data_IF_603817754012
#
_entry.id   IF_603817754012
#
_cell.length_a   1.000
_cell.length_b   1.000
_cell.length_c   1.000
_cell.angle_alpha   90.00
_cell.angle_beta   90.00
_cell.angle_gamma   90.00
#
_symmetry.space_group_name_H-M   'P 1'
#
loop_
_entity.id
_entity.type
_entity.pdbx_description
1 polymer ?
#
# COMPACT_ATOMS: atom_id res chain seq x y z
N UNK A 1 -7.94 19.60 -1.57
CA UNK A 1 -7.12 18.37 -0.90
C UNK A 1 -8.45 17.72 -0.15
N UNK A 2 -8.65 16.10 -0.51
CA UNK A 2 -9.19 15.35 0.24
C UNK A 2 -8.58 14.93 1.50
N UNK A 3 -9.03 14.61 2.71
CA UNK A 3 -8.37 13.78 3.62
C UNK A 3 -9.02 13.18 4.18
N UNK A 4 -9.32 11.94 4.17
CA UNK A 4 -10.09 11.23 5.05
C UNK A 4 -9.35 9.75 5.67
N UNK A 5 -10.59 10.07 6.75
CA UNK A 5 -9.41 9.44 7.94
C UNK A 5 -10.76 8.26 8.48
N UNK A 6 -10.76 6.91 9.10
CA UNK A 6 -11.17 5.71 9.27
C UNK A 6 -12.59 6.27 9.09
N UNK A 7 -13.25 7.23 10.21
CA UNK A 7 -14.53 7.36 10.67
C UNK A 7 -15.18 7.74 8.92
N UNK A 8 -14.57 8.64 8.48
CA UNK A 8 -15.04 9.45 6.52
C UNK A 8 -15.72 7.93 5.99
N UNK A 9 -14.90 6.85 6.58
CA UNK A 9 -15.29 5.68 4.85
C UNK A 9 -17.05 5.09 5.35
N UNK A 10 -17.49 5.12 6.21
CA UNK A 10 -18.80 4.99 6.86
C UNK A 10 -19.06 3.46 7.21
N UNK A 11 -17.46 2.63 7.52
CA UNK A 11 -17.24 1.43 8.06
C UNK A 11 -18.55 0.71 8.88
N UNK A 12 -18.97 -0.12 8.71
CA UNK A 12 -19.93 -0.73 9.91
C UNK A 12 -19.30 -1.94 9.96
N UNK A 13 -18.42 -2.61 9.69
CA UNK A 13 -18.07 -3.93 9.84
C UNK A 13 -16.84 -3.93 11.25
N UNK A 14 -16.64 -5.36 11.66
CA UNK A 14 -15.57 -5.78 12.92
C UNK A 14 -14.32 -5.25 13.33
N UNK A 15 -14.25 -4.95 14.17
CA UNK A 15 -13.10 -4.50 14.34
C UNK A 15 -11.71 -5.16 14.38
N UNK A 16 -10.88 -4.94 13.42
CA UNK A 16 -9.33 -5.63 13.28
C UNK A 16 -8.40 -4.97 13.68
N UNK A 17 -7.78 -5.94 14.43
CA UNK A 17 -5.98 -5.45 15.19
C UNK A 17 -6.11 -3.94 15.51
N UNK A 18 -5.16 -3.19 15.31
CA UNK A 18 -5.36 -1.91 15.48
C UNK A 18 -6.32 -0.82 15.25
N UNK A 19 -6.99 -1.04 13.78
CA UNK A 19 -7.68 -0.38 13.74
C UNK A 19 -9.11 -0.80 12.98
N UNK A 20 -10.08 -0.31 12.94
CA UNK A 20 -11.58 -0.86 13.04
C UNK A 20 -11.31 -1.53 11.21
N UNK A 21 -10.87 -0.44 10.21
CA UNK A 21 -11.34 -0.39 9.12
C UNK A 21 -10.25 -1.35 8.34
N UNK A 22 -10.43 -2.48 7.04
CA UNK A 22 -9.90 -2.94 6.52
C UNK A 22 -9.03 -2.52 5.19
N UNK A 23 -7.57 -2.77 5.31
CA UNK A 23 -7.22 -1.82 3.81
C UNK A 23 -8.09 -1.84 2.32
N UNK A 24 -8.66 -3.20 2.59
CA UNK A 24 -8.91 -3.38 1.48
C UNK A 24 -10.26 -2.23 1.36
N UNK A 25 -11.16 -2.66 2.67
CA UNK A 25 -12.26 -1.34 2.43
C UNK A 25 -11.75 -0.10 2.18
N UNK A 26 -10.87 0.69 3.07
CA UNK A 26 -10.51 1.45 2.88
C UNK A 26 -9.89 1.82 1.24
N UNK A 27 -9.38 1.48 0.96
CA UNK A 27 -8.82 1.86 -0.51
C UNK A 27 -9.69 1.73 -1.22
N UNK A 28 -10.81 0.30 -1.46
CA UNK A 28 -11.80 0.78 -2.10
C UNK A 28 -12.85 1.89 -2.32
N UNK A 29 -12.90 2.22 -1.23
CA UNK A 29 -14.16 3.62 -0.61
C UNK A 29 -13.08 4.85 -0.84
N UNK A 30 -11.68 5.04 -1.01
CA UNK A 30 -11.48 5.84 -1.36
C UNK A 30 -11.05 6.02 -3.09
N UNK A 31 -10.69 4.90 -3.44
CA UNK A 31 -11.09 4.93 -4.95
C UNK A 31 -12.58 5.00 -5.55
N UNK A 32 -13.40 4.54 -5.19
CA UNK A 32 -14.94 5.01 -5.54
C UNK A 32 -14.92 6.84 -5.61
N UNK A 33 -14.13 6.98 -4.28
CA UNK A 33 -14.42 8.89 -4.00
C UNK A 33 -13.66 9.75 -5.53
N UNK A 34 -12.45 8.96 -5.59
CA UNK A 34 -11.44 9.75 -6.54
C UNK A 34 -12.41 9.34 -7.93
N UNK A 35 -12.68 8.11 -8.35
CA UNK A 35 -13.41 7.73 -9.58
C UNK A 35 -14.66 9.08 -9.42
N UNK A 36 -15.56 8.79 -8.86
CA UNK A 36 -16.77 10.08 -8.78
C UNK A 36 -16.46 11.80 -9.39
N UNK A 37 -14.90 11.78 -8.30
CA UNK A 37 -14.64 13.25 -8.79
C UNK A 37 -14.08 13.49 -10.18
N UNK A 38 -13.92 12.00 -10.76
CA UNK A 38 -13.13 12.11 -12.19
C UNK A 38 -14.28 11.99 -13.20
N UNK A 39 -15.52 11.41 -12.83
CA UNK A 39 -16.79 10.93 -13.12
C UNK A 39 -17.46 12.58 -13.62
N UNK A 40 -17.66 13.60 -12.47
CA UNK A 40 -18.22 14.93 -12.16
C UNK A 40 -17.21 15.98 -13.06
N UNK A 41 -15.96 15.46 -13.40
CA UNK A 41 -15.24 16.42 -14.18
C UNK A 41 -14.27 17.07 -13.17
N UNK A 42 -14.79 16.61 -11.92
CA UNK A 42 -14.03 17.87 -10.20
C UNK A 42 -12.45 17.52 -10.79
N UNK A 43 -11.80 16.54 -11.21
CA UNK A 43 -10.38 16.00 -11.09
C UNK A 43 -9.82 15.81 -12.85
N UNK A 44 -10.64 16.03 -13.83
CA UNK A 44 -10.77 15.84 -15.09
C UNK A 44 -9.01 16.59 -15.84
N UNK A 45 -8.85 17.86 -15.51
CA UNK A 45 -7.99 18.13 -16.13
C UNK A 45 -6.79 18.57 -14.59
N UNK A 46 -6.87 18.29 -13.51
CA UNK A 46 -5.75 18.14 -12.75
C UNK A 46 -4.88 17.07 -12.36
N UNK A 47 -3.57 17.06 -11.99
CA UNK A 47 -2.68 15.75 -11.84
C UNK A 47 -3.58 15.48 -10.16
N UNK A 48 -3.35 13.89 -9.73
CA UNK A 48 -4.04 13.61 -8.55
C UNK A 48 -2.83 13.66 -7.55
N UNK A 49 -2.75 13.62 -6.45
CA UNK A 49 -2.10 13.18 -5.91
C UNK A 49 -2.52 12.34 -4.17
N UNK A 50 -2.49 10.87 -4.58
CA UNK A 50 -3.29 9.90 -3.25
C UNK A 50 -2.13 9.39 -2.45
N UNK A 51 -2.21 9.70 -1.00
CA UNK A 51 -1.72 9.03 -0.13
C UNK A 51 -2.55 8.13 0.58
N UNK A 52 -1.88 6.67 0.58
CA UNK A 52 -2.47 5.93 1.65
C UNK A 52 -1.89 5.53 2.58
N UNK A 53 -1.87 5.49 4.09
CA UNK A 53 -1.29 4.97 4.65
C UNK A 53 -2.14 3.47 5.29
N UNK A 54 -1.76 2.89 4.77
CA UNK A 54 -2.06 0.98 5.07
C UNK A 54 -1.89 0.82 6.58
N UNK A 55 -2.87 -0.22 7.35
CA UNK A 55 -2.64 -0.75 8.42
C UNK A 55 -2.97 -2.15 8.96
N UNK A 56 -3.30 -3.17 8.16
CA UNK A 56 -3.79 -3.88 8.60
C UNK A 56 -2.90 -5.08 8.64
N UNK A 57 -1.47 -4.33 8.41
CA UNK A 57 -0.09 -4.50 8.28
C UNK A 57 0.93 -4.97 10.02
N UNK A 58 -0.40 -3.81 11.37
CA UNK A 58 -0.01 -3.34 11.92
C UNK A 58 -0.12 -4.42 12.84
N UNK A 59 1.17 -3.68 14.32
CA UNK A 59 0.71 -4.83 15.74
C UNK A 59 -0.39 -5.10 15.96
N UNK A 60 -1.12 -5.82 16.74
CA UNK A 60 -0.63 -7.25 17.29
C UNK A 60 -0.80 -8.22 16.06
N UNK A 61 -1.32 -7.36 15.27
CA UNK A 61 -1.44 -9.11 13.95
C UNK A 61 -2.66 -10.30 14.80
N UNK A 62 -3.08 -9.90 15.69
CA UNK A 62 -4.04 -10.69 16.13
C UNK A 62 -5.23 -11.27 15.55
N UNK A 63 -5.28 -10.50 14.32
CA UNK A 63 -6.97 -10.57 13.85
C UNK A 63 -7.18 -10.17 11.99
N UNK A 64 -7.19 -10.78 11.73
CA UNK A 64 -6.61 -10.42 9.94
C UNK A 64 -8.11 -10.69 9.45
N UNK A 65 -8.35 -9.60 8.31
CA UNK A 65 -9.67 -9.81 7.54
C UNK A 65 -9.34 -10.90 6.54
N UNK A 66 -10.50 -11.25 5.98
CA UNK A 66 -10.50 -12.67 4.85
C UNK A 66 -10.22 -11.33 3.62
N UNK A 67 -9.64 -11.86 2.54
CA UNK A 67 -9.68 -11.11 1.13
C UNK A 67 -10.64 -11.39 0.73
N UNK A 68 -11.83 -10.79 0.16
CA UNK A 68 -12.67 -10.69 -0.56
C UNK A 68 -12.40 -10.12 -2.39
N UNK A 69 -12.59 -11.57 -2.98
CA UNK A 69 -12.07 -11.40 -4.52
C UNK A 69 -12.95 -10.46 -5.17
N UNK A 70 -14.60 -10.51 -4.69
CA UNK A 70 -15.32 -9.20 -5.27
C UNK A 70 -15.56 -8.24 -4.59
N UNK A 71 -14.73 -6.67 -4.98
CA UNK A 71 -14.79 -5.60 -4.47
C UNK A 71 -16.17 -5.07 -4.41
N UNK A 72 -17.22 -5.34 -5.20
CA UNK A 72 -18.17 -4.96 -4.66
C UNK A 72 -19.19 -5.69 -3.63
N UNK A 73 -18.90 -6.47 -3.25
CA UNK A 73 -19.31 -7.44 -1.55
C UNK A 73 -18.58 -6.72 -0.74
N UNK A 74 -18.07 -5.88 -0.69
CA UNK A 74 -17.53 -5.10 0.68
C UNK A 74 -18.46 -4.31 1.03
N UNK A 75 -19.58 -3.69 0.41
CA UNK A 75 -20.93 -2.55 1.00
C UNK A 75 -20.01 -1.92 1.58
N UNK A 76 -21.02 -1.65 3.05
CA UNK A 76 -20.88 -0.97 3.88
C UNK A 76 -19.29 -1.89 4.80
N UNK A 77 -19.22 -2.66 4.85
CA UNK A 77 -17.92 -3.84 5.29
C UNK A 77 -18.91 -4.76 6.68
N UNK A 78 -19.80 -4.48 6.34
CA UNK A 78 -20.67 -5.70 7.61
C UNK A 78 -20.54 -7.04 6.87
N UNK A 79 -20.40 -7.17 6.08
CA UNK A 79 -19.65 -8.52 5.51
C UNK A 79 -18.62 -9.14 6.14
N UNK A 80 -17.88 -8.32 6.83
CA UNK A 80 -17.31 -9.09 7.46
C UNK A 80 -17.27 -9.39 8.90
N UNK A 81 -18.38 -9.30 8.93
CA UNK A 81 -18.94 -10.17 10.38
C UNK A 81 -19.02 -11.92 10.13
N UNK A 82 -19.69 -12.11 8.64
CA UNK A 82 -19.67 -13.36 8.14
C UNK A 82 -18.74 -13.82 7.46
N UNK A 83 -17.80 -13.52 7.65
CA UNK A 83 -16.21 -13.56 6.59
C UNK A 83 -15.17 -14.76 7.77
N UNK A 84 -14.41 -15.62 6.83
CA UNK A 84 -13.40 -16.81 8.04
C UNK A 84 -12.35 -16.00 8.05
N UNK A 85 -12.40 -14.56 9.23
CA UNK A 85 -10.98 -14.00 9.21
C UNK A 85 -10.11 -14.53 10.57
N UNK A 86 -8.75 -14.34 9.89
CA UNK A 86 -8.10 -15.26 10.89
C UNK A 86 -7.70 -14.31 11.83
N UNK A 87 -7.58 -15.41 13.37
CA UNK A 87 -7.62 -15.00 14.43
C UNK A 87 -6.83 -15.96 15.27
N UNK A 88 -5.45 -15.07 15.66
CA UNK A 88 -4.19 -16.07 16.20
C UNK A 88 -3.76 -15.40 17.79
N UNK A 89 -3.83 -16.33 18.45
CA UNK A 89 -3.06 -16.27 19.86
C UNK A 89 -2.29 -15.45 19.93
N UNK A 90 -1.99 -14.15 19.88
CA UNK A 90 -0.66 -13.29 20.31
C UNK A 90 -1.13 -12.42 21.12
N UNK A 91 -0.97 -12.70 22.17
CA UNK A 91 -1.14 -11.85 23.28
C UNK A 91 0.26 -10.61 23.70
N UNK A 92 -0.31 -9.51 23.46
CA UNK A 92 1.33 -8.65 23.47
C UNK A 92 2.17 -8.93 22.93
N UNK A 93 2.84 -9.68 22.13
CA UNK A 93 4.32 -9.89 21.74
C UNK A 93 4.69 -11.39 22.58
N UNK A 94 3.59 -12.24 23.39
CA UNK A 94 4.52 -13.42 23.82
C UNK A 94 3.75 -14.91 23.66
N UNK A 95 2.79 -14.39 22.60
CA UNK A 95 2.15 -15.64 22.19
C UNK A 95 2.99 -15.87 20.76
N UNK A 96 2.49 -17.17 20.73
CA UNK A 96 3.28 -18.07 19.48
C UNK A 96 3.25 -17.95 18.63
N UNK A 97 2.09 -17.76 18.21
CA UNK A 97 1.25 -17.75 16.85
C UNK A 97 1.77 -16.19 16.48
N UNK A 98 2.48 -15.02 16.99
CA UNK A 98 2.93 -13.19 16.39
C UNK A 98 3.34 -13.54 14.93
N UNK A 99 4.56 -14.67 14.86
CA UNK A 99 5.08 -14.60 13.42
C UNK A 99 3.98 -14.89 12.32
N UNK A 100 3.27 -15.76 12.71
CA UNK A 100 2.59 -16.45 11.70
C UNK A 100 1.46 -14.74 11.51
N UNK A 101 0.93 -14.35 12.59
CA UNK A 101 0.08 -13.63 12.18
C UNK A 101 0.60 -12.22 11.47
N UNK A 102 1.63 -11.99 11.59
CA UNK A 102 2.53 -11.10 11.08
C UNK A 102 2.36 -11.28 9.39
N UNK A 103 2.90 -12.47 9.09
CA UNK A 103 3.13 -13.25 7.96
C UNK A 103 1.87 -13.04 7.27
N UNK A 104 0.75 -13.47 7.74
CA UNK A 104 -0.78 -13.47 7.81
C UNK A 104 -1.22 -11.87 7.28
N UNK A 105 -0.81 -11.01 8.04
CA UNK A 105 -1.46 -9.49 7.97
C UNK A 105 -0.17 -9.15 6.77
N UNK A 106 1.01 -9.00 6.13
CA UNK A 106 1.35 -8.77 4.98
C UNK A 106 0.95 -9.33 3.69
N UNK A 107 0.48 -10.78 3.87
CA UNK A 107 0.03 -11.25 2.66
C UNK A 107 -1.18 -10.81 2.14
N UNK A 108 -2.31 -10.57 3.52
CA UNK A 108 -3.61 -9.99 3.18
C UNK A 108 -2.79 -8.42 2.37
N UNK A 109 -2.16 -7.61 2.77
CA UNK A 109 -1.71 -6.82 2.90
C UNK A 109 -1.33 -6.11 1.18
N UNK A 110 -0.13 -7.32 0.80
CA UNK A 110 -0.09 -7.61 -0.64
C UNK A 110 -0.70 -8.02 -1.62
N UNK A 111 -1.73 -8.53 -1.54
CA UNK A 111 -2.84 -9.38 -2.15
C UNK A 111 -3.52 -8.15 -2.46
N UNK A 112 -4.30 -7.20 -1.87
CA UNK A 112 -4.80 -6.24 -1.54
C UNK A 112 -4.34 -5.35 -2.57
N UNK A 113 -2.78 -4.61 -2.12
CA UNK A 113 -2.33 -3.79 -3.35
C UNK A 113 -1.94 -4.56 -4.74
N UNK A 114 -1.90 -6.04 -5.07
CA UNK A 114 -1.69 -6.38 -5.98
C UNK A 114 -2.95 -6.32 -6.78
N UNK A 115 -3.84 -6.70 -6.11
CA UNK A 115 -5.57 -6.60 -6.90
C UNK A 115 -5.51 -5.51 -7.37
N UNK A 116 -5.85 -4.21 -6.25
CA UNK A 116 -5.50 -2.58 -6.54
C UNK A 116 -4.88 -2.24 -7.55
N UNK A 117 -3.79 -2.68 -7.53
CA UNK A 117 -3.24 -1.97 -9.08
C UNK A 117 -3.29 -2.83 -10.04
N UNK A 118 -4.01 -4.10 -10.38
CA UNK A 118 -4.29 -4.63 -11.56
C UNK A 118 -5.43 -4.39 -12.10
N UNK A 119 -6.50 -4.07 -11.08
CA UNK A 119 -7.72 -3.84 -11.47
C UNK A 119 -8.65 -2.47 -11.49
N UNK A 120 -8.09 -1.51 -10.88
CA UNK A 120 -8.51 -0.50 -10.39
C UNK A 120 -7.55 0.68 -11.03
N UNK A 121 -6.30 0.51 -10.95
CA UNK A 121 -5.21 1.91 -11.59
C UNK A 121 -5.59 1.76 -13.12
N UNK A 122 -6.26 3.18 -13.70
CA UNK A 122 -6.48 2.81 -15.07
C UNK A 122 -5.09 2.43 -16.37
N UNK A 123 -5.83 2.21 -16.92
CA UNK A 123 -4.77 1.89 -18.07
C UNK A 123 -4.39 2.99 -19.20
N UNK A 124 -5.54 3.75 -18.98
CA UNK A 124 -4.92 5.23 -20.23
C UNK A 124 -4.96 6.31 -19.32
N UNK A 125 -4.38 6.72 -18.65
CA UNK A 125 -4.16 7.26 -17.47
C UNK A 125 -2.35 7.44 -16.77
N UNK A 126 -1.69 8.03 -17.05
CA UNK A 126 -0.26 8.03 -16.69
C UNK A 126 -0.23 8.05 -15.01
N UNK A 127 0.27 7.15 -14.39
CA UNK A 127 0.45 6.93 -12.68
C UNK A 127 1.43 6.56 -12.48
N UNK A 128 2.69 7.03 -11.10
CA UNK A 128 3.48 6.87 -10.66
C UNK A 128 3.22 6.49 -9.27
N UNK A 129 3.45 5.16 -8.96
CA UNK A 129 3.13 4.94 -7.60
C UNK A 129 5.08 4.26 -6.92
N UNK A 130 4.28 4.49 -5.82
CA UNK A 130 5.30 4.41 -4.69
C UNK A 130 4.99 3.78 -3.87
N UNK A 131 5.29 2.83 -3.54
CA UNK A 131 5.13 1.12 -2.33
C UNK A 131 6.36 1.37 -1.27
N UNK A 132 6.36 1.39 -0.40
CA UNK A 132 7.08 1.31 0.79
C UNK A 132 6.57 1.21 1.91
N UNK A 133 7.53 0.43 2.80
CA UNK A 133 7.15 0.68 4.45
C UNK A 133 8.10 1.66 5.17
N UNK A 134 7.02 1.67 6.14
CA UNK A 134 7.16 3.13 6.99
C UNK A 134 8.31 2.64 8.46
N UNK A 135 8.60 1.68 8.51
CA UNK A 135 9.14 0.82 9.59
C UNK A 135 9.33 -0.64 9.66
N UNK A 136 10.45 -1.22 10.33
CA UNK A 136 10.57 -2.79 10.26
C UNK A 136 9.71 -2.74 11.45
N UNK A 137 8.97 -4.48 11.26
CA UNK A 137 8.26 -4.49 12.34
C UNK A 137 9.12 -5.15 13.80
N UNK A 138 8.16 -5.19 14.68
CA UNK A 138 9.22 -5.11 16.47
C UNK A 138 10.20 -6.54 16.09
N UNK A 139 10.96 -6.65 17.17
CA UNK A 139 12.35 -7.52 17.13
C UNK A 139 12.01 -8.89 17.35
N UNK A 140 11.03 -8.94 17.95
CA UNK A 140 10.04 -10.49 17.76
C UNK A 140 9.85 -11.08 16.44
N UNK A 141 9.63 -9.98 15.23
CA UNK A 141 10.12 -10.37 14.23
C UNK A 141 10.69 -10.38 13.06
N UNK A 142 11.52 -9.26 13.45
CA UNK A 142 12.55 -8.71 12.80
C UNK A 142 13.86 -9.19 13.14
N UNK A 143 13.82 -9.71 14.38
CA UNK A 143 15.18 -10.42 15.11
C UNK A 143 15.93 -8.62 16.11
N UNK A 144 16.79 -9.47 16.90
CA UNK A 144 17.92 -8.08 17.52
C UNK A 144 18.71 -7.73 16.52
N UNK A 145 18.88 -6.59 16.38
CA UNK A 145 19.73 -6.05 15.56
C UNK A 145 19.28 -6.10 13.91
N UNK A 146 18.44 -5.70 13.93
CA UNK A 146 18.08 -6.26 12.26
C UNK A 146 18.22 -4.81 11.70
N UNK A 147 18.34 -4.72 10.22
CA UNK A 147 18.48 -3.53 9.90
C UNK A 147 17.03 -2.90 9.72
N UNK A 148 16.96 -1.33 9.82
CA UNK A 148 16.13 -0.39 9.89
C UNK A 148 16.03 -0.22 8.58
N UNK A 149 16.06 -0.75 7.25
CA UNK A 149 16.45 -0.06 5.98
C UNK A 149 14.46 -1.08 5.64
N UNK A 150 13.94 0.13 4.69
CA UNK A 150 12.66 -0.77 4.36
C UNK A 150 12.84 -0.83 2.59
N UNK A 151 11.53 -1.94 2.55
CA UNK A 151 11.70 -1.80 1.19
C UNK A 151 11.11 -0.51 0.21
N UNK A 152 11.62 -0.35 -0.63
CA UNK A 152 10.67 1.13 -1.64
C UNK A 152 10.65 0.11 -3.04
N UNK A 153 9.26 0.24 -3.94
CA UNK A 153 8.98 0.08 -4.66
C UNK A 153 8.49 0.80 -5.52
N UNK A 154 8.81 0.94 -6.94
CA UNK A 154 8.39 2.39 -7.81
C UNK A 154 7.64 1.44 -8.80
N UNK A 155 6.59 2.06 -9.39
CA UNK A 155 5.63 1.51 -10.21
C UNK A 155 4.92 1.98 -11.03
N UNK A 156 5.22 2.12 -12.81
CA UNK A 156 4.85 2.84 -13.27
C UNK A 156 4.72 2.34 -15.02
N UNK A 157 3.44 2.92 -15.52
CA UNK A 157 3.68 2.21 -17.09
C UNK A 157 4.85 2.79 -18.18
N UNK A 158 4.76 3.95 -17.83
CA UNK A 158 5.34 4.64 -18.12
C UNK A 158 7.58 3.98 -17.60
N UNK A 159 7.63 3.54 -19.05
CA UNK A 159 8.75 2.81 -19.03
C UNK A 159 10.30 3.84 -19.09
N UNK A 160 10.05 5.22 -19.04
CA UNK A 160 10.73 6.09 -19.34
C UNK A 160 11.10 6.81 -17.75
N UNK A 161 10.26 6.77 -17.38
CA UNK A 161 10.23 7.32 -15.62
C UNK A 161 10.77 6.13 -15.08
N UNK A 162 10.23 4.89 -15.15
CA UNK A 162 10.64 3.98 -14.15
C UNK A 162 12.68 3.83 -14.86
N UNK A 163 12.79 4.19 -15.75
CA UNK A 163 14.17 3.30 -16.68
C UNK A 163 15.46 4.79 -15.91
N UNK A 164 14.32 6.30 -15.63
CA UNK A 164 15.06 7.08 -14.69
C UNK A 164 15.22 7.48 -13.38
N UNK A 165 14.71 5.91 -13.23
CA UNK A 165 15.27 5.47 -11.80
C UNK A 165 16.37 4.30 -11.10
N UNK A 166 16.35 3.65 -12.00
CA UNK A 166 17.59 2.43 -12.67
C UNK A 166 18.77 2.90 -13.21
N UNK A 167 18.53 4.36 -14.02
CA UNK A 167 20.12 4.75 -14.18
C UNK A 167 20.22 5.96 -13.31
N UNK A 168 19.47 6.71 -12.75
CA UNK A 168 20.09 8.00 -11.78
C UNK A 168 20.15 7.58 -10.65
N UNK A 169 19.13 6.84 -10.12
CA UNK A 169 18.88 6.41 -8.54
C UNK A 169 19.65 4.52 -8.24
N UNK A 170 20.30 3.84 -9.05
CA UNK A 170 20.67 2.72 -9.22
C UNK A 170 19.73 1.96 -8.30
N UNK A 171 18.30 1.60 -8.70
CA UNK A 171 17.11 1.11 -8.81
C UNK A 171 17.62 -0.20 -9.49
N UNK A 172 17.22 -1.36 -8.57
CA UNK A 172 17.23 -2.56 -9.43
C UNK A 172 15.60 -2.70 -10.07
N UNK A 173 16.00 -3.25 -11.53
CA UNK A 173 14.69 -3.77 -12.13
C UNK A 173 14.18 -5.03 -11.21
N UNK A 174 12.27 -4.82 -11.38
CA UNK A 174 12.00 -6.01 -10.90
C UNK A 174 11.66 -5.67 -9.20
N UNK A 175 10.72 -6.95 -9.32
CA UNK A 175 9.97 -6.88 -7.91
C UNK A 175 11.10 -7.43 -6.86
N UNK A 176 11.87 -8.46 -7.05
CA UNK A 176 12.70 -9.30 -6.16
C UNK A 176 14.01 -8.87 -7.21
N UNK A 177 15.34 -7.80 -6.89
CA UNK A 177 16.17 -8.29 -7.55
C UNK A 177 17.23 -9.49 -7.14
N UNK A 178 18.04 -9.31 -7.98
CA UNK A 178 19.09 -10.56 -8.13
C UNK A 178 19.95 -9.98 -7.13
N UNK A 179 19.99 -9.06 -6.75
CA UNK A 179 21.64 -8.03 -6.40
C UNK A 179 20.85 -7.32 -4.67
N UNK A 180 22.11 -7.21 -3.78
CA UNK A 180 21.48 -6.40 -2.51
C UNK A 180 21.28 -4.96 -3.09
N UNK A 181 20.49 -4.87 -2.14
CA UNK A 181 19.45 -3.15 -2.60
C UNK A 181 20.56 -2.16 -2.35
N UNK A 182 21.17 -1.38 -3.06
CA UNK A 182 21.75 -0.24 -2.85
C UNK A 182 20.56 0.33 -1.47
N UNK A 183 21.46 1.02 -0.26
CA UNK A 183 20.66 1.64 0.72
C UNK A 183 20.83 2.86 0.50
N UNK A 184 19.83 3.76 -0.03
CA UNK A 184 19.45 5.05 -0.34
C UNK A 184 18.73 5.78 0.62
N UNK A 185 19.65 6.36 1.17
CA UNK A 185 19.44 7.57 2.10
C UNK A 185 17.72 8.11 1.99
N UNK A 186 16.53 8.12 2.93
CA UNK A 186 15.24 8.77 2.86
C UNK A 186 15.39 10.44 2.37
N UNK A 187 15.95 10.80 3.00
CA UNK A 187 17.18 12.50 2.59
C UNK A 187 17.05 12.97 1.17
N UNK A 188 17.51 11.93 1.17
CA UNK A 188 17.69 11.99 -0.61
C UNK A 188 17.04 11.63 -2.01
N UNK A 189 15.97 10.74 -1.21
CA UNK A 189 15.07 10.14 -2.04
C UNK A 189 13.86 11.43 -2.56
N UNK A 190 13.28 11.78 -1.91
CA UNK A 190 12.41 13.31 -2.22
C UNK A 190 13.00 14.24 -2.87
N UNK A 191 13.77 15.17 -3.07
CA UNK A 191 14.52 15.95 -4.13
C UNK A 191 14.85 15.12 -5.55
N UNK A 192 15.46 14.02 -5.41
CA UNK A 192 15.41 13.04 -6.42
C UNK A 192 14.47 12.70 -7.47
N UNK A 193 13.38 11.89 -6.70
CA UNK A 193 11.49 11.85 -7.39
C UNK A 193 11.51 13.35 -7.38
N UNK A 194 11.94 14.53 -7.26
CA UNK A 194 11.14 15.84 -7.48
C UNK A 194 11.93 15.57 -8.87
N UNK A 195 13.05 15.78 -9.06
CA UNK A 195 14.16 15.73 -10.15
C UNK A 195 13.59 15.10 -11.47
N UNK A 196 13.59 13.87 -11.08
CA UNK A 196 12.68 12.85 -12.13
C UNK A 196 11.76 13.03 -12.40
N UNK A 197 10.49 13.76 -11.37
CA UNK A 197 8.89 13.74 -12.07
C UNK A 197 9.05 14.62 -12.70
N UNK A 198 9.60 16.15 -12.56
CA UNK A 198 9.76 17.28 -13.18
C UNK A 198 10.91 17.64 -14.50
N UNK A 199 11.29 16.32 -15.04
CA UNK A 199 12.08 16.47 -16.21
C UNK A 199 11.46 15.91 -17.08
N UNK A 200 10.51 17.10 -18.10
CA UNK A 200 9.69 17.17 -18.70
C UNK A 200 10.64 16.61 -20.01
N UNK A 201 11.28 16.56 -20.51
CA UNK A 201 12.48 16.39 -21.46
C UNK A 201 12.42 14.99 -22.17
N UNK A 202 12.01 14.07 -20.92
CA UNK A 202 12.24 12.76 -20.88
C UNK A 202 10.86 11.98 -21.99
N UNK A 203 9.47 12.83 -22.18
CA UNK A 203 8.51 12.45 -22.43
C UNK A 203 7.86 12.47 -23.67
N UNK A 204 9.18 13.46 -24.54
CA UNK A 204 8.57 14.11 -26.10
C UNK A 204 9.45 12.79 -27.02
N UNK A 205 9.66 11.30 -26.47
CA UNK A 205 10.30 10.87 -27.50
C UNK A 205 9.50 9.39 -28.03
#
# INVERSE_FOLDING_TARGET
MLIAHNGDFGYQGPWFSFVPVPDQFAIHALHNRIQSRIDDGTLAERPLFAYYQLVSSHMPFNHIPEYLPDWSDLGDGSVFFETENLRFDNDYFSGTEYVDGFIASIDYVLTVLTEYLTRFVPDDRESLIILYGDHQPGSVVSGRGASRSVPVHVVSRNRSVVQSFVDELAYNPGIIPDQPYPHLHMASFFPDFVRISTDTTAIEE
#
